data_IF_814616227801
#
_entry.id   IF_814616227801
#
_cell.length_a   1.000
_cell.length_b   1.000
_cell.length_c   1.000
_cell.angle_alpha   90.00
_cell.angle_beta   90.00
_cell.angle_gamma   90.00
#
_symmetry.space_group_name_H-M   'P 1'
#
loop_
_entity.id
_entity.type
_entity.pdbx_description
1 polymer ?
#
# COMPACT_ATOMS: atom_id res chain seq x y z
N UNK A 1 -7.07 6.48 20.24
CA UNK A 1 -7.48 7.34 19.44
C UNK A 1 -7.05 6.85 18.04
N UNK A 2 -7.72 6.28 17.00
CA UNK A 2 -6.95 5.72 15.85
C UNK A 2 -6.24 6.78 14.85
N UNK A 3 -4.95 6.71 14.34
CA UNK A 3 -4.49 7.69 14.09
C UNK A 3 -4.57 7.96 12.36
N UNK A 4 -4.79 9.15 12.12
CA UNK A 4 -5.59 9.62 10.73
C UNK A 4 -4.94 9.29 9.93
N UNK A 5 -3.48 9.47 9.65
CA UNK A 5 -2.65 8.11 8.21
C UNK A 5 -2.51 6.30 8.48
N UNK A 6 -3.63 6.29 9.52
CA UNK A 6 -2.99 4.45 9.26
C UNK A 6 -4.13 4.15 8.56
N UNK A 7 -3.44 3.11 7.57
CA UNK A 7 -4.31 2.61 6.63
C UNK A 7 -5.13 1.87 7.17
N UNK A 8 -6.36 1.51 6.90
CA UNK A 8 -7.50 0.73 7.10
C UNK A 8 -8.15 0.11 5.42
N UNK A 9 -8.64 -0.70 6.02
CA UNK A 9 -9.77 -1.04 4.97
C UNK A 9 -11.27 -1.58 5.51
N UNK A 10 -12.12 -1.68 3.94
CA UNK A 10 -13.74 -2.12 4.28
C UNK A 10 -14.28 -3.57 3.29
N UNK A 11 -13.83 -4.74 3.38
CA UNK A 11 -14.57 -5.61 2.83
C UNK A 11 -16.06 -5.41 3.00
N UNK A 12 -16.92 -5.66 1.74
CA UNK A 12 -17.83 -6.09 1.22
C UNK A 12 -18.44 -6.94 -0.11
N UNK A 13 -19.22 -7.78 0.86
CA UNK A 13 -20.22 -8.75 -0.48
C UNK A 13 -20.92 -7.75 -1.58
N UNK A 14 -20.57 -7.38 -2.31
CA UNK A 14 -21.71 -6.54 -3.39
C UNK A 14 -22.07 -7.72 -4.55
N UNK A 15 -23.05 -6.89 -5.74
CA UNK A 15 -23.39 -7.36 -6.82
C UNK A 15 -22.98 -6.06 -7.84
N UNK A 16 -22.20 -5.35 -7.77
CA UNK A 16 -21.52 -4.69 -8.45
C UNK A 16 -20.31 -4.93 -9.13
N UNK A 17 -20.41 -4.58 -10.94
CA UNK A 17 -19.36 -4.96 -11.63
C UNK A 17 -18.00 -4.39 -11.48
N UNK A 18 -16.91 -4.56 -11.54
CA UNK A 18 -16.25 -3.78 -11.80
C UNK A 18 -16.52 -2.15 -13.16
N UNK A 19 -17.29 -2.37 -13.90
CA UNK A 19 -18.23 -1.27 -14.73
C UNK A 19 -18.76 -0.56 -14.20
N UNK A 20 -19.77 -1.32 -12.93
CA UNK A 20 -20.78 -0.31 -12.46
C UNK A 20 -19.65 0.40 -11.41
N UNK A 21 -18.51 0.02 -11.02
CA UNK A 21 -17.89 1.02 -10.11
C UNK A 21 -17.32 2.01 -11.02
N UNK A 22 -16.54 1.76 -11.81
CA UNK A 22 -16.34 3.00 -12.93
C UNK A 22 -17.43 3.30 -13.54
N UNK A 23 -18.67 3.73 -13.72
CA UNK A 23 -19.57 4.29 -13.64
C UNK A 23 -20.35 5.24 -12.81
N UNK A 24 -20.58 4.44 -11.67
CA UNK A 24 -20.99 5.17 -10.44
C UNK A 24 -19.58 5.87 -9.58
N UNK A 25 -18.76 5.98 -9.57
CA UNK A 25 -17.82 6.44 -8.59
C UNK A 25 -17.76 7.77 -9.35
N UNK A 26 -17.37 7.93 -10.38
CA UNK A 26 -17.49 9.56 -10.47
C UNK A 26 -18.98 10.74 -10.76
N UNK A 27 -20.03 9.70 -10.40
CA UNK A 27 -21.57 10.27 -10.26
C UNK A 27 -21.52 10.73 -8.93
N UNK A 28 -20.90 9.74 -7.99
CA UNK A 28 -21.31 10.37 -6.23
C UNK A 28 -19.84 11.63 -6.11
N UNK A 29 -18.65 10.87 -6.76
CA UNK A 29 -18.05 12.41 -6.77
C UNK A 29 -18.16 13.98 -7.30
N UNK A 30 -18.55 13.60 -8.22
CA UNK A 30 -19.73 15.26 -8.64
C UNK A 30 -20.74 15.57 -7.60
N UNK A 31 -21.92 14.62 -7.39
CA UNK A 31 -22.89 14.58 -6.92
C UNK A 31 -22.48 15.17 -4.72
N UNK A 32 -21.73 14.52 -3.98
CA UNK A 32 -21.28 14.54 -2.83
C UNK A 32 -20.57 15.46 -2.76
N UNK A 33 -20.60 16.92 -2.17
CA UNK A 33 -20.23 17.91 -1.25
C UNK A 33 -18.86 17.59 -0.70
N UNK A 34 -18.87 16.39 -0.04
CA UNK A 34 -17.68 16.27 0.97
C UNK A 34 -16.63 15.37 -0.42
N UNK A 35 -16.45 15.54 -0.85
CA UNK A 35 -15.96 14.77 -2.33
C UNK A 35 -15.61 15.89 -3.30
N UNK A 36 -15.74 17.57 -3.32
CA UNK A 36 -15.79 18.16 -4.01
C UNK A 36 -14.52 18.28 -4.63
N UNK A 37 -13.13 17.97 -4.13
CA UNK A 37 -11.93 18.66 -4.11
C UNK A 37 -11.07 16.81 -4.49
N UNK A 38 -12.20 15.90 -4.71
CA UNK A 38 -11.71 14.59 -5.18
C UNK A 38 -11.58 14.05 -6.96
N UNK A 39 -10.88 13.29 -7.56
CA UNK A 39 -11.23 12.84 -8.37
C UNK A 39 -10.84 11.33 -8.85
N UNK A 40 -11.24 10.74 -10.03
CA UNK A 40 -11.16 9.48 -10.23
C UNK A 40 -9.59 9.59 -10.74
N UNK A 41 -8.66 8.30 -10.68
CA UNK A 41 -7.41 7.76 -11.29
C UNK A 41 -8.12 6.70 -11.79
N UNK A 42 -7.95 6.29 -13.39
CA UNK A 42 -7.68 5.00 -13.62
C UNK A 42 -6.44 4.13 -13.52
N UNK A 43 -6.53 3.23 -12.24
CA UNK A 43 -5.52 2.34 -11.96
C UNK A 43 -5.42 1.52 -12.62
N UNK A 44 -4.81 0.50 -12.72
CA UNK A 44 -4.61 -1.07 -13.68
C UNK A 44 -5.83 -1.90 -13.71
N UNK A 45 -5.89 -2.10 -14.43
CA UNK A 45 -7.40 -3.14 -14.87
C UNK A 45 -8.60 -3.27 -14.00
N UNK A 46 -8.17 -3.66 -12.38
CA UNK A 46 -8.90 -3.91 -11.36
C UNK A 46 -8.69 -3.35 -10.25
N UNK A 47 -8.29 -2.30 -10.32
CA UNK A 47 -8.18 -1.37 -8.90
C UNK A 47 -8.27 0.10 -9.64
N UNK A 48 -9.82 0.95 -8.93
CA UNK A 48 -9.88 2.38 -8.95
C UNK A 48 -9.79 2.92 -8.08
N UNK A 49 -8.55 4.19 -7.93
CA UNK A 49 -8.60 4.81 -6.74
C UNK A 49 -9.23 6.28 -7.30
N UNK A 50 -9.42 7.16 -5.91
CA UNK A 50 -9.93 7.95 -5.68
C UNK A 50 -8.65 9.24 -5.13
N UNK A 51 -8.13 9.84 -5.91
CA UNK A 51 -7.55 11.11 -5.42
C UNK A 51 -8.12 12.29 -4.88
N UNK A 52 -7.53 13.24 -3.95
CA UNK A 52 -8.18 14.73 -3.96
C UNK A 52 -6.86 15.59 -2.82
N UNK A 53 -7.23 16.51 -2.51
CA UNK A 53 -6.51 17.73 -1.87
C UNK A 53 -6.87 17.52 -0.59
N UNK A 54 -7.88 17.25 -0.22
CA UNK A 54 -8.45 17.19 1.36
C UNK A 54 -8.41 15.38 2.08
N UNK A 55 -7.60 14.51 1.37
CA UNK A 55 -7.33 12.93 1.45
C UNK A 55 -5.74 12.84 2.30
N UNK A 56 -6.39 11.99 3.44
CA UNK A 56 -5.08 11.77 3.76
C UNK A 56 -4.07 10.53 3.43
N UNK A 57 -4.70 9.86 2.27
CA UNK A 57 -4.44 9.23 0.80
C UNK A 57 -5.64 8.86 0.89
N UNK A 58 -4.72 8.01 -0.99
CA UNK A 58 -6.29 7.60 -1.64
C UNK A 58 -6.91 6.48 -1.06
N UNK A 59 -8.18 6.82 -1.68
CA UNK A 59 -9.24 6.00 -1.53
C UNK A 59 -9.16 4.41 -2.56
N UNK A 60 -8.57 3.64 -2.55
CA UNK A 60 -8.75 2.50 -3.86
C UNK A 60 -9.93 1.90 -3.18
N UNK A 61 -10.46 1.09 -4.42
CA UNK A 61 -11.33 0.49 -5.00
C UNK A 61 -11.14 -1.22 -5.29
N UNK A 62 -11.04 -2.41 -4.65
CA UNK A 62 -10.22 -3.43 -5.34
C UNK A 62 -11.76 -4.46 -5.63
N UNK A 63 -11.84 -4.87 -6.91
CA UNK A 63 -13.00 -5.40 -6.95
C UNK A 63 -12.71 -6.98 -7.50
N UNK A 64 -12.83 -7.78 -6.73
CA UNK A 64 -12.55 -9.30 -7.10
C UNK A 64 -13.44 -10.44 -7.14
N UNK A 65 -13.51 -11.19 -7.82
CA UNK A 65 -14.48 -12.56 -7.69
C UNK A 65 -13.81 -13.90 -6.75
N UNK A 66 -14.75 -14.19 -6.18
CA UNK A 66 -13.79 -15.16 -5.03
C UNK A 66 -15.44 -16.20 -4.89
N UNK A 67 -15.11 -18.02 -5.07
CA UNK A 67 -15.97 -18.41 -5.18
C UNK A 67 -17.31 -18.28 -6.06
N UNK A 68 -17.05 -17.86 -7.29
CA UNK A 68 -18.33 -16.88 -7.73
C UNK A 68 -19.47 -16.04 -7.98
N UNK A 69 -18.77 -15.57 -6.54
CA UNK A 69 -19.31 -14.64 -5.82
C UNK A 69 -18.33 -12.80 -6.06
N UNK A 70 -19.08 -11.50 -6.00
CA UNK A 70 -18.16 -10.85 -6.01
C UNK A 70 -18.00 -9.83 -4.99
N UNK A 71 -16.89 -9.00 -4.87
CA UNK A 71 -16.58 -8.40 -3.45
C UNK A 71 -15.81 -7.46 -3.92
N UNK A 72 -15.82 -6.35 -2.90
CA UNK A 72 -15.23 -4.90 -3.00
C UNK A 72 -14.47 -4.64 -1.63
N UNK A 73 -13.21 -4.83 -1.88
CA UNK A 73 -12.20 -4.28 -0.59
C UNK A 73 -11.99 -2.11 -1.35
N UNK A 74 -12.30 -1.91 -0.20
CA UNK A 74 -12.05 -0.28 -0.06
C UNK A 74 -10.95 -0.01 1.08
N UNK A 75 -9.79 0.28 0.57
CA UNK A 75 -8.41 0.81 1.21
C UNK A 75 -8.34 2.14 1.84
N UNK A 76 -8.39 2.58 2.50
CA UNK A 76 -8.19 4.59 2.95
C UNK A 76 -7.17 4.60 4.18
N UNK A 77 -7.31 5.70 4.79
CA UNK A 77 -6.66 6.50 5.37
C UNK A 77 -7.51 6.72 6.96
N UNK A 78 -7.71 6.11 8.03
CA UNK A 78 -8.77 6.66 9.28
C UNK A 78 -9.25 7.64 8.97
N UNK A 79 -8.30 8.76 8.68
CA UNK A 79 -8.86 10.31 8.81
C UNK A 79 -9.83 10.80 7.30
N UNK A 80 -9.78 9.93 6.49
CA UNK A 80 -10.96 9.64 5.26
C UNK A 80 -11.95 8.89 5.94
N UNK A 81 -12.55 8.32 6.70
CA UNK A 81 -13.29 6.78 6.93
C UNK A 81 -14.62 8.18 6.76
N UNK A 82 -14.77 9.07 7.29
CA UNK A 82 -16.49 9.82 7.32
C UNK A 82 -16.78 9.86 5.69
N UNK A 83 -15.65 10.33 4.70
CA UNK A 83 -15.63 10.20 3.23
C UNK A 83 -16.10 9.12 2.56
N UNK A 84 -15.43 7.79 3.02
CA UNK A 84 -15.46 6.75 2.45
C UNK A 84 -16.99 5.68 2.83
N UNK A 85 -17.31 6.34 3.94
CA UNK A 85 -18.80 6.28 4.89
C UNK A 85 -20.07 6.08 3.76
N UNK A 86 -19.65 7.94 3.67
CA UNK A 86 -20.17 8.35 2.38
C UNK A 86 -20.28 7.85 0.92
N UNK A 87 -19.23 7.45 0.78
CA UNK A 87 -19.23 6.82 -1.08
C UNK A 87 -19.80 5.01 -0.42
N UNK A 88 -19.79 4.70 0.27
CA UNK A 88 -20.43 3.32 0.45
C UNK A 88 -21.92 3.57 0.50
N UNK A 89 -22.74 4.36 1.03
CA UNK A 89 -23.85 5.09 1.25
C UNK A 89 -24.39 4.82 -0.05
N UNK A 90 -23.90 6.01 -0.65
CA UNK A 90 -24.34 6.07 -2.19
C UNK A 90 -24.21 5.26 -3.23
N UNK A 91 -23.15 3.98 -3.10
CA UNK A 91 -22.82 2.90 -4.21
C UNK A 91 -24.09 1.97 -3.51
N UNK A 92 -24.66 1.80 -2.57
CA UNK A 92 -25.93 1.17 -1.70
C UNK A 92 -27.20 1.85 -2.12
N UNK A 93 -27.44 3.00 -2.53
CA UNK A 93 -28.31 3.63 -3.07
C UNK A 93 -28.29 3.68 -4.73
N UNK A 94 -27.37 3.57 -5.11
CA UNK A 94 -26.84 4.07 -6.50
C UNK A 94 -27.88 2.86 -7.61
N UNK A 95 -28.95 2.05 -6.97
CA UNK A 95 -29.18 0.83 -7.99
C UNK A 95 -30.38 1.33 -8.83
N UNK A 96 -30.10 1.05 -9.99
CA UNK A 96 -31.63 0.73 -10.80
C UNK A 96 -32.23 -0.39 -10.24
N UNK A 97 -33.40 0.02 -10.08
CA UNK A 97 -34.25 -0.67 -9.18
C UNK A 97 -34.51 -2.00 -9.72
N UNK A 98 -34.11 -2.65 -9.91
CA UNK A 98 -33.82 -4.09 -10.33
C UNK A 98 -32.94 -4.86 -9.54
N UNK A 99 -31.87 -3.83 -9.35
CA UNK A 99 -30.22 -5.05 -8.45
C UNK A 99 -30.54 -4.12 -7.13
N UNK A 100 -30.94 -4.93 -6.53
CA UNK A 100 -30.29 -4.79 -4.53
C UNK A 100 -29.08 -4.56 -4.71
N UNK A 101 -28.37 -3.44 -4.66
CA UNK A 101 -27.21 -3.50 -4.64
C UNK A 101 -26.61 -3.34 -3.30
N UNK A 102 -26.32 -4.69 -2.97
CA UNK A 102 -26.47 -4.76 -1.52
C UNK A 102 -24.35 -4.66 -1.03
N UNK A 103 -24.68 -3.70 -0.59
CA UNK A 103 -22.82 -3.79 0.55
C UNK A 103 -23.27 -4.40 1.69
N UNK A 104 -23.01 -5.48 1.52
CA UNK A 104 -23.26 -6.16 3.40
C UNK A 104 -21.67 -6.60 4.08
N UNK A 105 -21.88 -6.26 5.34
CA UNK A 105 -20.44 -6.64 6.12
C UNK A 105 -20.56 -8.28 5.82
N UNK A 106 -19.11 -8.62 5.82
CA UNK A 106 -18.61 -9.93 5.47
C UNK A 106 -18.81 -10.99 6.83
N UNK A 107 -19.27 -12.36 6.08
CA UNK A 107 -18.71 -13.62 7.21
C UNK A 107 -17.52 -13.83 7.63
N UNK A 108 -16.78 -13.95 8.11
CA UNK A 108 -15.13 -14.41 8.14
C UNK A 108 -14.97 -15.59 7.20
N UNK A 109 -13.61 -15.47 6.64
CA UNK A 109 -12.65 -16.38 5.88
C UNK A 109 -12.83 -16.25 4.14
N UNK A 110 -12.69 -15.12 3.75
CA UNK A 110 -12.18 -14.89 2.45
C UNK A 110 -10.71 -14.58 2.27
N UNK A 111 -9.74 -14.75 2.00
CA UNK A 111 -7.73 -14.29 1.86
C UNK A 111 -8.12 -12.80 1.48
N UNK A 112 -7.91 -12.16 2.22
CA UNK A 112 -7.83 -10.89 1.73
C UNK A 112 -6.64 -10.98 0.14
N UNK A 113 -7.14 -11.13 -0.39
CA UNK A 113 -6.31 -10.95 -1.99
C UNK A 113 -6.56 -9.74 -2.81
N UNK A 114 -6.08 -8.65 -1.71
CA UNK A 114 -6.17 -7.27 -2.19
C UNK A 114 -4.64 -7.05 -2.20
N UNK A 115 -4.61 -7.02 -3.49
CA UNK A 115 -3.31 -6.83 -4.42
C UNK A 115 -2.33 -7.59 -4.66
N UNK A 116 -2.12 -7.91 -6.10
CA UNK A 116 -0.78 -8.81 -6.37
C UNK A 116 0.14 -8.27 -6.51
N UNK A 117 1.71 -8.91 -6.81
CA UNK A 117 2.74 -7.53 -6.78
C UNK A 117 3.06 -7.23 -5.67
N UNK A 118 3.81 -5.98 -5.44
CA UNK A 118 4.54 -5.45 -4.63
C UNK A 118 4.07 -5.15 -3.91
N UNK A 119 3.15 -4.20 -3.87
CA UNK A 119 1.77 -3.82 -3.00
C UNK A 119 1.61 -4.96 -2.33
N UNK A 120 0.75 -6.09 -2.98
CA UNK A 120 0.56 -7.64 -1.92
C UNK A 120 1.21 -7.95 -0.91
N UNK A 121 2.87 -8.03 -1.26
CA UNK A 121 3.62 -8.09 -0.93
C UNK A 121 4.11 -7.63 0.34
N UNK A 122 3.90 -6.49 0.33
CA UNK A 122 4.35 -5.74 1.09
C UNK A 122 3.09 -5.19 2.23
N UNK A 123 1.83 -5.53 1.85
CA UNK A 123 0.81 -5.74 2.95
C UNK A 123 0.90 -6.68 3.94
N UNK A 124 1.62 -8.28 3.32
CA UNK A 124 2.06 -10.06 4.00
C UNK A 124 3.30 -9.13 5.20
N UNK A 125 3.95 -8.32 4.58
CA UNK A 125 5.34 -8.18 5.57
C UNK A 125 4.71 -7.08 6.70
N UNK A 126 4.02 -6.67 6.95
CA UNK A 126 2.54 -5.83 8.23
C UNK A 126 3.11 -7.00 9.11
N UNK A 127 2.89 -8.32 8.96
CA UNK A 127 2.51 -9.61 9.89
C UNK A 127 4.04 -10.52 10.26
N UNK A 128 3.88 -11.41 10.92
CA UNK A 128 5.65 -12.38 11.14
C UNK A 128 5.91 -12.19 9.77
N UNK A 129 7.37 -12.57 9.90
CA UNK A 129 8.10 -12.18 11.35
C UNK A 129 8.75 -11.01 11.46
N UNK A 130 8.75 -10.07 10.26
CA UNK A 130 8.87 -8.81 10.33
C UNK A 130 8.43 -7.79 10.82
N UNK A 131 7.19 -7.76 11.67
CA UNK A 131 6.46 -6.43 12.42
C UNK A 131 7.81 -6.20 13.79
N UNK A 132 8.23 -6.58 14.14
CA UNK A 132 9.25 -6.51 14.71
C UNK A 132 10.59 -5.59 14.29
N UNK A 133 10.80 -5.45 13.18
CA UNK A 133 12.12 -5.42 12.58
C UNK A 133 11.53 -4.04 11.93
N UNK A 134 10.86 -3.94 10.90
CA UNK A 134 10.13 -3.17 9.84
C UNK A 134 8.97 -2.46 9.86
N UNK A 135 9.00 -1.22 9.57
CA UNK A 135 7.36 -0.62 9.51
C UNK A 135 7.29 -0.20 8.21
N UNK A 136 6.25 -0.86 7.48
CA UNK A 136 5.87 -0.65 6.27
C UNK A 136 4.60 0.45 6.02
N UNK A 137 4.85 1.23 6.10
CA UNK A 137 4.29 2.05 5.93
C UNK A 137 2.50 2.06 4.99
N UNK A 138 1.49 3.00 4.86
CA UNK A 138 0.82 2.80 4.02
C UNK A 138 1.07 3.51 2.79
N UNK A 139 1.86 4.69 2.94
CA UNK A 139 2.35 5.45 1.96
C UNK A 139 3.12 4.50 0.71
N UNK A 140 3.95 3.79 1.35
CA UNK A 140 4.55 2.62 0.74
C UNK A 140 3.27 1.52 -0.11
N UNK A 141 2.73 0.81 0.47
CA UNK A 141 1.56 0.32 -0.26
C UNK A 141 1.35 1.07 -1.32
N UNK A 142 0.54 2.38 -0.91
CA UNK A 142 -0.37 2.87 -2.09
C UNK A 142 0.70 2.94 -3.41
N UNK A 143 2.06 2.99 -3.35
CA UNK A 143 2.74 3.65 -4.45
C UNK A 143 3.12 2.48 -4.66
N UNK A 144 3.45 1.24 -4.34
CA UNK A 144 3.57 0.02 -4.90
C UNK A 144 2.40 -0.93 -5.48
N UNK A 145 1.43 -0.42 -5.56
CA UNK A 145 0.28 -0.23 -6.54
C UNK A 145 1.09 -0.19 -8.10
N UNK A 146 1.78 0.68 -8.05
CA UNK A 146 2.33 1.10 -9.83
C UNK A 146 3.53 0.49 -9.94
N UNK A 147 3.94 -0.13 -9.46
CA UNK A 147 5.01 -1.37 -9.70
C UNK A 147 4.20 -2.75 -10.32
N UNK A 148 4.86 -3.07 -11.27
CA UNK A 148 4.45 -4.33 -12.23
C UNK A 148 5.56 -5.24 -11.79
N UNK A 149 6.81 -4.85 -10.80
CA UNK A 149 7.97 -5.83 -10.46
C UNK A 149 7.14 -6.92 -9.73
N UNK A 150 8.54 -7.94 -10.66
CA UNK A 150 8.02 -9.45 -9.86
C UNK A 150 8.96 -9.69 -8.85
N UNK A 151 9.79 -10.49 -8.08
CA UNK A 151 10.40 -11.26 -7.79
C UNK A 151 10.68 -11.43 -6.53
N UNK A 152 9.59 -11.72 -5.42
CA UNK A 152 8.87 -11.69 -4.33
C UNK A 152 10.46 -12.26 -3.24
N UNK A 153 11.05 -13.36 -3.67
CA UNK A 153 12.58 -14.07 -3.05
C UNK A 153 13.25 -13.05 -2.99
N UNK A 154 13.67 -12.12 -3.67
CA UNK A 154 15.11 -11.79 -4.09
C UNK A 154 14.89 -9.84 -2.89
N UNK A 155 13.43 -9.42 -2.84
CA UNK A 155 12.96 -8.42 -2.01
C UNK A 155 13.19 -9.07 -0.73
N UNK A 156 12.43 -10.37 -0.42
CA UNK A 156 12.84 -10.98 0.63
C UNK A 156 13.66 -11.04 1.27
N UNK A 157 14.94 -11.69 0.61
CA UNK A 157 16.28 -11.58 0.80
C UNK A 157 16.83 -10.37 1.63
N UNK A 158 16.93 -9.03 0.68
CA UNK A 158 17.14 -8.07 0.93
C UNK A 158 16.67 -7.28 2.16
N UNK A 159 15.37 -7.74 2.46
CA UNK A 159 14.63 -7.08 3.64
C UNK A 159 14.85 -8.27 5.04
N UNK A 160 15.56 -9.56 4.93
CA UNK A 160 16.07 -10.55 6.00
C UNK A 160 17.36 -9.04 6.13
N UNK A 161 18.39 -9.02 5.05
CA UNK A 161 19.21 -8.56 5.33
C UNK A 161 19.14 -7.03 5.70
N UNK A 162 18.35 -6.47 5.64
CA UNK A 162 17.91 -4.95 6.18
C UNK A 162 17.96 -5.28 7.64
N UNK A 163 16.81 -6.49 8.15
CA UNK A 163 16.87 -6.53 9.63
C UNK A 163 18.07 -7.06 10.56
N UNK A 164 18.81 -7.72 9.62
CA UNK A 164 20.14 -7.85 10.35
C UNK A 164 21.15 -6.75 10.80
N UNK A 165 21.17 -6.16 9.53
CA UNK A 165 22.39 -4.96 9.97
C UNK A 165 22.27 -4.31 11.05
N UNK A 166 21.89 -3.44 11.83
CA UNK A 166 21.48 -3.34 13.42
C UNK A 166 23.10 -4.79 14.19
N UNK A 167 22.71 -5.88 14.16
CA UNK A 167 23.22 -6.72 14.40
C UNK A 167 24.77 -7.15 14.30
N UNK A 168 24.55 -6.94 12.60
CA UNK A 168 26.02 -7.02 12.00
C UNK A 168 26.79 -5.94 12.13
N UNK A 169 26.31 -4.97 11.91
CA UNK A 169 27.06 -3.38 12.44
C UNK A 169 27.83 -3.29 14.08
N UNK A 170 26.86 -3.97 14.92
CA UNK A 170 27.15 -4.08 15.84
C UNK A 170 28.53 -5.82 16.31
N UNK A 171 28.17 -6.72 15.69
CA UNK A 171 29.11 -7.40 16.26
C UNK A 171 30.05 -8.11 15.28
N UNK A 172 30.16 -7.65 14.27
CA UNK A 172 30.87 -7.89 13.07
C UNK A 172 30.83 -9.29 12.66
N UNK A 173 32.00 -9.92 12.10
CA UNK A 173 31.83 -11.28 11.53
C UNK A 173 32.20 -11.77 10.06
N UNK A 174 31.89 -13.00 10.28
CA UNK A 174 32.09 -13.69 8.42
C UNK A 174 31.04 -13.23 7.34
N UNK A 175 29.62 -13.01 8.19
CA UNK A 175 28.51 -12.88 7.34
C UNK A 175 28.15 -11.52 7.07
N UNK A 176 28.94 -10.17 8.05
CA UNK A 176 29.12 -8.86 7.65
C UNK A 176 30.25 -9.00 6.69
N UNK A 177 31.24 -9.65 6.74
CA UNK A 177 32.22 -9.71 5.36
C UNK A 177 31.81 -9.85 3.83
N UNK A 178 30.93 -11.07 3.95
CA UNK A 178 30.00 -11.30 2.72
C UNK A 178 29.13 -10.71 2.07
N UNK A 179 28.51 -9.74 3.40
CA UNK A 179 27.48 -8.94 2.76
C UNK A 179 27.94 -7.21 2.49
N UNK A 180 29.03 -7.44 3.09
CA UNK A 180 29.74 -5.86 2.85
C UNK A 180 29.10 -5.06 1.85
N UNK A 181 29.69 -4.89 1.06
CA UNK A 181 29.17 -4.46 -0.35
C UNK A 181 27.32 -3.62 -0.43
N UNK A 182 26.79 -4.94 0.01
CA UNK A 182 25.01 -4.50 0.15
C UNK A 182 25.05 -4.15 1.07
N UNK A 183 25.85 -3.98 2.35
CA UNK A 183 25.16 -3.19 3.57
C UNK A 183 25.61 -1.76 3.52
N UNK A 184 26.85 -1.26 3.08
CA UNK A 184 27.46 -0.19 2.69
C UNK A 184 26.39 0.38 1.79
N UNK A 185 25.82 -0.12 0.63
CA UNK A 185 24.95 0.09 -0.32
C UNK A 185 23.43 0.76 0.67
N UNK A 186 23.08 -0.17 1.84
CA UNK A 186 22.05 -0.08 2.40
C UNK A 186 22.19 0.83 3.07
N UNK A 187 23.34 1.27 3.75
CA UNK A 187 23.44 2.26 4.80
C UNK A 187 23.73 3.35 4.12
N UNK A 188 23.94 3.73 2.66
CA UNK A 188 24.19 5.06 2.78
C UNK A 188 23.29 6.14 2.24
N UNK A 189 23.59 7.58 2.81
CA UNK A 189 22.41 8.49 3.23
C UNK A 189 22.42 9.05 1.97
N UNK A 190 21.20 9.27 1.06
CA UNK A 190 21.01 9.93 -0.05
C UNK A 190 20.60 11.54 0.56
N UNK A 191 20.72 12.14 -0.58
CA UNK A 191 21.02 14.02 -0.18
C UNK A 191 19.58 14.89 -0.52
N UNK A 192 18.71 13.95 -1.16
CA UNK A 192 17.58 14.31 -1.57
C UNK A 192 16.27 12.83 -1.32
N UNK A 193 16.41 12.95 -0.26
CA UNK A 193 14.95 12.19 0.49
C UNK A 193 13.65 12.08 -0.04
N UNK A 194 12.78 11.53 -0.34
CA UNK A 194 11.25 11.19 -0.04
C UNK A 194 11.15 11.86 0.94
N UNK A 195 10.34 12.50 1.42
CA UNK A 195 9.50 12.81 2.68
C UNK A 195 8.50 12.87 2.53
N UNK A 196 7.54 12.03 3.61
CA UNK A 196 6.74 10.96 3.91
C UNK A 196 5.80 11.61 5.75
N UNK A 197 4.36 11.68 5.94
CA UNK A 197 3.74 11.77 6.48
C UNK A 197 3.92 10.41 7.84
N UNK A 198 4.41 10.58 8.59
CA UNK A 198 4.45 8.99 9.52
C UNK A 198 4.06 9.33 11.18
N UNK A 199 2.78 9.24 11.41
CA UNK A 199 2.84 9.58 13.19
C UNK A 199 2.66 11.16 13.25
N UNK A 200 2.36 11.61 12.44
CA UNK A 200 1.79 12.95 12.70
C UNK A 200 2.91 13.90 12.16
N UNK A 201 4.60 13.37 11.78
CA UNK A 201 5.29 14.20 11.92
C UNK A 201 5.69 13.88 9.95
N UNK A 202 6.97 14.41 9.28
CA UNK A 202 7.38 14.39 8.66
C UNK A 202 8.70 13.57 8.53
N UNK A 203 8.94 12.67 7.97
CA UNK A 203 10.00 11.34 8.24
C UNK A 203 10.39 11.67 6.84
N UNK A 204 11.78 11.62 6.78
CA UNK A 204 12.51 11.35 5.43
C UNK A 204 13.42 10.16 5.46
N UNK A 205 12.95 9.85 3.88
CA UNK A 205 13.35 8.18 3.47
C UNK A 205 14.89 8.42 3.18
N UNK A 206 15.71 8.52 4.02
CA UNK A 206 16.88 9.24 3.41
C UNK A 206 18.04 7.77 2.62
N UNK A 207 17.51 6.49 3.06
CA UNK A 207 17.95 5.37 2.38
C UNK A 207 17.23 4.50 1.05
N UNK A 208 18.11 4.07 0.63
CA UNK A 208 17.42 3.24 -0.66
C UNK A 208 18.10 1.75 -1.05
N UNK A 209 17.31 0.99 -1.06
CA UNK A 209 16.90 -0.45 -1.15
C UNK A 209 16.85 -0.59 -2.84
N UNK A 210 18.23 -1.03 -3.93
CA UNK A 210 17.61 -1.00 -5.47
C UNK A 210 17.61 -2.69 -5.79
N UNK A 211 16.57 -3.26 -5.81
CA UNK A 211 16.94 -4.97 -6.14
C UNK A 211 16.28 -5.12 -8.03
N UNK A 212 17.24 -5.32 -8.67
CA UNK A 212 17.49 -5.35 -9.61
C UNK A 212 16.78 -6.47 -10.38
N UNK A 213 15.46 -6.21 -11.53
CA UNK A 213 15.10 -7.67 -12.01
C UNK A 213 16.13 -8.75 -12.06
N UNK A 214 15.88 -9.98 -12.27
CA UNK A 214 16.87 -11.26 -12.16
C UNK A 214 17.03 -11.01 -14.32
N UNK A 215 15.82 -10.78 -14.67
CA UNK A 215 15.78 -11.03 -16.36
C UNK A 215 15.09 -9.89 -17.20
N UNK A 216 14.70 -9.18 -16.80
CA UNK A 216 14.44 -7.68 -17.04
C UNK A 216 14.83 -6.75 -16.56
N UNK A 217 15.12 -5.56 -17.45
CA UNK A 217 15.66 -4.10 -17.38
C UNK A 217 15.11 -3.24 -16.25
N UNK A 218 14.42 -3.62 -15.31
CA UNK A 218 13.82 -3.17 -14.43
C UNK A 218 14.40 -3.50 -13.06
N UNK A 219 13.84 -2.58 -11.91
CA UNK A 219 14.54 -2.28 -10.84
C UNK A 219 13.30 -1.72 -9.78
N UNK A 220 12.86 -2.37 -9.03
CA UNK A 220 12.32 -1.77 -7.47
C UNK A 220 13.19 -1.01 -6.55
N UNK A 221 12.45 0.02 -6.37
CA UNK A 221 13.19 0.78 -5.45
C UNK A 221 12.29 1.06 -4.21
N UNK A 222 12.83 0.83 -3.04
CA UNK A 222 12.33 0.91 -1.49
C UNK A 222 12.99 2.02 -1.13
N UNK A 223 12.74 3.42 -0.81
CA UNK A 223 12.92 4.22 -0.14
C UNK A 223 12.69 4.13 1.35
N UNK A 224 13.57 4.13 2.71
CA UNK A 224 13.38 3.50 3.88
C UNK A 224 14.37 4.78 4.59
N UNK A 225 13.88 4.51 6.04
CA UNK A 225 14.94 5.27 6.40
C UNK A 225 15.11 4.57 8.34
N UNK A 226 16.09 4.49 9.24
CA UNK A 226 15.86 3.96 10.38
C UNK A 226 14.95 5.04 11.68
N UNK A 227 13.94 4.76 11.88
CA UNK A 227 13.03 5.50 12.93
C UNK A 227 13.58 5.21 14.29
N UNK A 228 14.42 6.04 14.85
CA UNK A 228 15.31 5.99 16.11
C UNK A 228 13.81 5.67 17.17
N UNK A 229 13.21 6.67 17.14
CA UNK A 229 11.62 6.29 18.27
C UNK A 229 11.49 5.21 18.30
N UNK A 230 11.22 4.03 17.06
CA UNK A 230 10.76 3.21 17.36
C UNK A 230 11.53 1.53 17.24
N UNK A 231 13.03 2.12 17.42
CA UNK A 231 14.25 0.84 16.88
C UNK A 231 13.68 0.21 15.21
N UNK A 232 13.09 0.90 14.40
CA UNK A 232 12.87 0.01 13.51
C UNK A 232 13.07 0.36 12.06
N UNK A 233 13.36 -0.12 11.13
CA UNK A 233 13.39 0.74 9.80
C UNK A 233 11.82 1.00 9.50
N UNK A 234 11.78 2.12 8.65
CA UNK A 234 10.00 2.42 7.74
C UNK A 234 10.46 2.42 6.31
N UNK A 235 9.74 1.46 6.04
CA UNK A 235 9.79 1.52 4.31
C UNK A 235 8.78 2.53 4.12
N UNK A 236 8.72 3.37 3.18
CA UNK A 236 8.01 4.62 3.25
C UNK A 236 7.41 5.14 1.92
N UNK A 237 8.10 4.37 0.84
CA UNK A 237 7.97 4.44 -0.67
C UNK A 237 8.48 3.62 -1.77
N UNK A 238 8.07 3.27 -2.41
CA UNK A 238 8.42 1.78 -3.67
C UNK A 238 8.14 2.97 -4.89
N UNK A 239 8.91 2.54 -5.85
CA UNK A 239 8.63 2.90 -7.18
C UNK A 239 9.85 1.75 -7.95
N UNK A 240 9.58 1.98 -9.26
CA UNK A 240 10.00 0.97 -10.06
C UNK A 240 10.67 2.12 -10.85
N UNK A 241 11.55 1.79 -11.81
CA UNK A 241 12.59 2.25 -12.56
C UNK A 241 13.44 1.35 -13.41
N UNK A 242 13.88 1.81 -14.13
CA UNK A 242 15.05 1.00 -15.23
C UNK A 242 16.16 1.06 -15.08
N UNK A 243 17.21 0.15 -15.11
CA UNK A 243 18.62 -0.22 -14.71
C UNK A 243 19.73 1.13 -14.96
#
# INVERSE_FOLDING_TARGET
MKHPYQLSHRELGTSLTAADLRRLLPQIITAERVLNDCWMVDDASHTLAIHGLDLHGSIHFIHYTWEGKLYLTIEFRQGDQAKVMRIIEELAISGDGEKELSLWPRAEKIPVRATNGVAGFLQELRKEPFKDHLIVTGSAIESARECTWEGDDLLLQDLYLLTEIPALLKNGGWNAAMHQTRIEQLCRVWPEPKVISFRGRKLALSRRMYIPHPEFDSVLCLHFTYDVASGKHVIGYVEEGEK
#
